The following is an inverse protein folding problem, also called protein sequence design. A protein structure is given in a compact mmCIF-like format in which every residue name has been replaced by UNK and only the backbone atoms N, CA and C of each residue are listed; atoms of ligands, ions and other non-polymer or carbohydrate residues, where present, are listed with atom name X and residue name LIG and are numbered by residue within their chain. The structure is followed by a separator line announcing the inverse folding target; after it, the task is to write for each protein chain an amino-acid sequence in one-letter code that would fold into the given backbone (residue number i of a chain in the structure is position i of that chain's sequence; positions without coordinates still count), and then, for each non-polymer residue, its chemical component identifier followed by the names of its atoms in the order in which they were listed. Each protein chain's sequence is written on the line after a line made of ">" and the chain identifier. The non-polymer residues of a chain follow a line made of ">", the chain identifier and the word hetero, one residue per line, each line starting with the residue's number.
data_IF_420562911565
#
_entry.id   IF_420562911565
#
_cell.length_a   1.000
_cell.length_b   1.000
_cell.length_c   1.000
_cell.angle_alpha   90.00
_cell.angle_beta   90.00
_cell.angle_gamma   90.00
#
_symmetry.space_group_name_H-M   'P 1'
#
loop_
_entity.id
_entity.type
_entity.pdbx_description
1 polymer ?
#
# COMPACT_ATOMS: atom_id res chain seq x y z
N UNK A 1 16.89 0.46 7.79
CA UNK A 1 17.60 0.33 8.74
C UNK A 1 17.63 -0.53 9.91
N UNK A 2 18.76 -1.10 10.24
CA UNK A 2 18.58 -2.11 11.59
C UNK A 2 18.74 -1.36 13.29
N UNK A 3 17.70 -0.68 13.58
CA UNK A 3 18.00 -0.60 15.61
C UNK A 3 17.72 -1.57 16.64
N UNK A 4 18.52 -2.24 17.13
CA UNK A 4 18.29 -3.58 18.02
C UNK A 4 17.05 -3.66 18.75
N UNK A 5 16.91 -2.20 18.98
CA UNK A 5 15.98 -2.00 20.65
C UNK A 5 14.22 -1.23 20.07
N UNK A 6 14.79 -1.08 18.59
CA UNK A 6 13.50 -0.43 18.20
C UNK A 6 12.23 -1.68 18.43
N UNK A 7 10.55 -1.04 19.02
CA UNK A 7 10.18 -2.00 19.34
C UNK A 7 9.18 -1.91 17.66
N UNK A 8 8.46 -2.73 17.79
CA UNK A 8 8.23 -3.67 16.50
C UNK A 8 6.00 -3.43 16.72
N UNK A 9 5.93 -2.93 17.18
CA UNK A 9 4.21 -3.11 17.75
C UNK A 9 3.36 -3.38 16.44
N UNK A 10 2.30 -4.38 17.06
CA UNK A 10 1.30 -4.46 15.82
C UNK A 10 0.72 -2.88 15.66
N UNK A 11 0.44 -2.88 14.29
CA UNK A 11 -0.28 -1.81 13.45
C UNK A 11 -1.48 -1.92 13.35
N UNK A 12 -2.69 -1.97 13.67
CA UNK A 12 -3.78 -1.87 13.29
C UNK A 12 -3.72 -1.06 11.59
N UNK A 13 -4.55 -1.87 10.67
CA UNK A 13 -5.31 -1.16 9.33
C UNK A 13 -5.80 0.42 9.63
N UNK A 14 -6.61 0.24 10.17
CA UNK A 14 -7.84 1.27 10.83
C UNK A 14 -6.97 2.18 11.91
N UNK A 15 -6.51 2.60 12.40
CA UNK A 15 -6.18 3.52 13.60
C UNK A 15 -5.13 4.78 13.60
N UNK A 16 -5.43 5.74 14.22
CA UNK A 16 -5.18 7.29 14.85
C UNK A 16 -3.17 7.19 14.27
N UNK A 17 -3.08 8.19 13.85
CA UNK A 17 -1.42 8.35 13.73
C UNK A 17 -1.06 8.40 11.89
N UNK A 18 0.35 8.03 11.73
CA UNK A 18 0.34 7.66 10.35
C UNK A 18 -0.47 6.41 9.79
N UNK A 19 -1.29 6.76 8.85
CA UNK A 19 -2.25 6.08 8.27
C UNK A 19 -1.12 5.09 6.86
N UNK A 20 -0.79 5.73 5.68
CA UNK A 20 0.14 5.00 4.64
C UNK A 20 -0.04 6.23 3.89
N UNK A 21 1.06 5.95 2.68
CA UNK A 21 1.30 6.49 1.89
C UNK A 21 1.21 6.33 0.61
N UNK A 22 1.30 7.36 -0.39
CA UNK A 22 0.82 7.17 -2.00
C UNK A 22 1.58 7.51 -2.79
N UNK A 23 1.99 6.38 -3.94
CA UNK A 23 2.72 7.00 -5.08
C UNK A 23 1.85 7.08 -6.36
N UNK A 24 2.26 8.26 -7.36
CA UNK A 24 1.17 8.24 -8.27
C UNK A 24 2.32 7.53 -9.48
N UNK A 25 1.64 6.99 -10.00
CA UNK A 25 2.71 5.75 -11.22
C UNK A 25 2.25 6.12 -12.73
N UNK A 26 1.17 7.15 -12.71
CA UNK A 26 1.04 8.37 -13.61
C UNK A 26 -0.19 7.86 -14.86
N UNK A 27 -0.59 6.15 -14.95
CA UNK A 27 -1.47 5.54 -15.90
C UNK A 27 -2.48 4.20 -14.67
N UNK A 28 -3.82 4.05 -15.61
CA UNK A 28 -4.40 3.06 -14.53
C UNK A 28 -3.70 1.75 -15.24
N UNK A 29 -2.87 1.58 -16.10
CA UNK A 29 -2.44 0.24 -16.79
C UNK A 29 -0.80 0.18 -16.14
N UNK A 30 -0.23 0.92 -15.23
CA UNK A 30 0.73 0.88 -14.85
C UNK A 30 0.25 0.61 -12.98
N UNK A 31 -0.53 0.91 -12.64
CA UNK A 31 -1.40 0.84 -11.04
C UNK A 31 -1.93 -0.84 -11.39
N UNK A 32 -2.07 -1.23 -12.17
CA UNK A 32 -2.81 -2.82 -12.64
C UNK A 32 -1.40 -3.52 -12.47
N UNK A 33 -0.39 -3.09 -12.99
CA UNK A 33 0.90 -4.15 -13.57
C UNK A 33 1.29 -4.16 -12.73
N UNK A 34 1.57 -3.08 -11.88
CA UNK A 34 2.50 -3.43 -10.18
C UNK A 34 1.53 -3.54 -9.27
N UNK A 35 0.18 -3.46 -9.25
CA UNK A 35 -0.30 -4.50 -8.19
C UNK A 35 0.12 -5.64 -8.42
N UNK A 36 -0.50 -6.52 -9.65
CA UNK A 36 -0.36 -7.74 -10.54
C UNK A 36 1.49 -8.51 -9.73
N UNK A 37 2.44 -7.43 -10.03
CA UNK A 37 3.56 -7.79 -9.80
C UNK A 37 4.10 -8.28 -8.36
N UNK A 38 3.43 -7.14 -7.39
CA UNK A 38 3.79 -7.01 -6.01
C UNK A 38 3.05 -8.36 -5.50
N UNK A 39 1.60 -8.52 -5.89
CA UNK A 39 0.97 -9.64 -5.56
C UNK A 39 1.56 -11.01 -6.03
N UNK A 40 2.11 -10.96 -7.01
CA UNK A 40 2.91 -12.47 -7.18
C UNK A 40 4.25 -12.33 -6.54
N UNK A 41 5.01 -11.34 -6.10
CA UNK A 41 5.75 -10.86 -5.03
C UNK A 41 5.75 -11.43 -3.75
N UNK A 42 4.51 -11.77 -3.24
CA UNK A 42 4.12 -12.11 -2.12
C UNK A 42 3.46 -11.15 -1.07
N UNK A 43 3.54 -9.95 -1.42
CA UNK A 43 2.86 -8.79 -0.96
C UNK A 43 1.13 -8.79 -0.47
N UNK A 44 0.43 -8.61 0.42
CA UNK A 44 -0.48 -8.64 1.01
C UNK A 44 -1.21 -7.53 -0.32
N UNK A 45 -2.66 -7.71 -0.56
CA UNK A 45 -3.13 -6.86 -2.01
C UNK A 45 -4.38 -6.72 -0.68
N UNK A 46 -4.14 -5.72 0.07
CA UNK A 46 -5.58 -5.15 0.77
C UNK A 46 -6.96 -4.34 -0.09
N UNK A 47 -6.58 -4.00 -1.21
CA UNK A 47 -7.40 -3.47 -1.73
C UNK A 47 -7.04 -3.51 -3.24
N UNK A 48 -7.83 -3.85 -4.36
CA UNK A 48 -7.41 -4.48 -5.55
C UNK A 48 -7.28 -3.32 -6.69
N UNK A 49 -7.00 -2.54 -7.77
CA UNK A 49 -7.05 -1.48 -8.34
C UNK A 49 -8.66 -1.35 -8.49
N UNK A 50 -9.12 -0.50 -8.35
CA UNK A 50 -10.14 0.27 -8.39
C UNK A 50 -10.42 1.80 -8.22
N UNK A 51 -11.62 2.61 -9.13
CA UNK A 51 -12.19 3.83 -8.52
C UNK A 51 -12.40 3.86 -7.16
N UNK A 52 -12.24 4.76 -6.29
CA UNK A 52 -12.47 4.90 -4.91
C UNK A 52 -13.76 6.07 -4.82
N UNK A 53 -14.56 6.10 -3.71
CA UNK A 53 -15.50 6.96 -3.47
C UNK A 53 -14.97 8.59 -3.94
N UNK A 54 -13.84 8.62 -3.32
CA UNK A 54 -13.24 10.43 -3.73
C UNK A 54 -12.86 10.63 -5.16
N UNK A 55 -12.68 9.20 -6.02
CA UNK A 55 -11.66 9.53 -7.32
C UNK A 55 -10.63 9.04 -7.80
N UNK A 56 -9.83 8.54 -6.74
CA UNK A 56 -8.62 8.11 -7.52
C UNK A 56 -8.87 6.68 -7.83
N UNK A 57 -8.39 6.33 -9.24
CA UNK A 57 -8.08 4.89 -9.18
C UNK A 57 -6.41 4.80 -8.47
N UNK A 58 -6.63 3.40 -8.41
CA UNK A 58 -5.84 3.09 -6.75
C UNK A 58 -5.97 1.49 -6.63
N UNK A 59 -4.81 1.47 -5.93
CA UNK A 59 -4.39 -0.18 -5.39
C UNK A 59 -3.95 0.13 -3.77
N UNK A 60 -4.32 -1.14 -3.54
CA UNK A 60 -3.53 -0.39 -1.68
C UNK A 60 -3.02 -1.83 -1.31
N UNK A 61 -1.67 -2.15 -0.92
CA UNK A 61 -1.02 -2.81 -0.19
C UNK A 61 -0.47 -3.23 1.16
N UNK A 62 0.35 -3.96 1.71
CA UNK A 62 0.63 -4.16 3.26
C UNK A 62 2.14 -4.40 2.72
N UNK A 63 3.16 -3.05 3.41
CA UNK A 63 4.43 -3.26 3.14
C UNK A 63 5.13 -3.59 4.25
N UNK A 64 5.99 -3.27 4.48
CA UNK A 64 7.62 -2.97 5.74
C UNK A 64 6.17 -2.72 6.95
N UNK A 65 6.94 -3.02 7.80
CA UNK A 65 5.90 -2.57 9.37
C UNK A 65 4.86 -2.95 9.36
N UNK A 66 4.08 -3.37 8.31
CA UNK A 66 2.77 -3.30 8.35
C UNK A 66 1.92 -1.80 7.84
N UNK A 67 3.23 -1.39 6.94
CA UNK A 67 2.48 0.51 6.69
C UNK A 67 2.02 0.07 5.26
N UNK A 68 0.69 0.68 5.25
CA UNK A 68 -0.16 0.80 3.87
C UNK A 68 0.23 1.66 2.43
N UNK A 69 0.61 0.64 1.68
CA UNK A 69 1.10 1.81 0.39
C UNK A 69 -0.02 1.89 -0.71
N UNK A 70 -0.55 2.99 -1.09
CA UNK A 70 -1.58 3.30 -2.34
C UNK A 70 -0.62 3.16 -3.63
N UNK A 71 -0.82 2.92 -4.69
CA UNK A 71 -0.69 2.90 -6.01
C UNK A 71 -1.74 3.21 -6.84
N UNK A 72 -1.27 4.64 -7.05
CA UNK A 72 -2.08 5.71 -7.92
C UNK A 72 -1.85 6.29 -8.99
N UNK A 73 -2.94 6.57 -9.77
CA UNK A 73 -2.46 7.24 -11.13
C UNK A 73 -2.09 8.70 -10.87
#
# INVERSE_FOLDING_TARGET
>A
MNLPEMADLPKKIVRTGYSHIAFSVGSVEIVDALTAELKADGYEVISGPRTTGDGYYESCIVAVEDNQIEITV
#
